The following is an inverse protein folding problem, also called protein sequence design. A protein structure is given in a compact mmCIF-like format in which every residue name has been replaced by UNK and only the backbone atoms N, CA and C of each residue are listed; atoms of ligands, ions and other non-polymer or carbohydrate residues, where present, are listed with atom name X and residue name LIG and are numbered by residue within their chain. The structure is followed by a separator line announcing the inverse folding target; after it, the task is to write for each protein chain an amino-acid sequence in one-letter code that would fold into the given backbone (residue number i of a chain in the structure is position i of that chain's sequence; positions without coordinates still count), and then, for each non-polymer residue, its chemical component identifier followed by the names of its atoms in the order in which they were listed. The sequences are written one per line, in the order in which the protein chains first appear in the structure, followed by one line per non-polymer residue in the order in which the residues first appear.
data_IF_795956973732
#
_entry.id   IF_795956973732
#
_cell.length_a   1.000
_cell.length_b   1.000
_cell.length_c   1.000
_cell.angle_alpha   90.00
_cell.angle_beta   90.00
_cell.angle_gamma   90.00
#
_symmetry.space_group_name_H-M   'P 1'
#
loop_
_entity.id
_entity.type
_entity.pdbx_description
1 polymer ?
#
# COMPACT_ATOMS: atom_id res chain seq x y z
N UNK A 1 -5.99 -17.58 -15.18
CA UNK A 1 -5.19 -16.84 -14.21
C UNK A 1 -4.46 -18.22 -13.22
N UNK A 2 -3.09 -17.89 -13.46
CA UNK A 2 -1.91 -18.45 -13.01
C UNK A 2 -2.60 -19.37 -11.26
N UNK A 3 -2.17 -20.85 -10.81
CA UNK A 3 -2.46 -21.16 -9.80
C UNK A 3 -2.03 -20.34 -8.55
N UNK A 4 -1.29 -19.78 -9.10
CA UNK A 4 -0.12 -18.41 -7.49
C UNK A 4 -0.86 -17.55 -7.56
N UNK A 5 -2.11 -16.79 -8.24
CA UNK A 5 -2.04 -15.44 -8.54
C UNK A 5 -3.19 -14.95 -7.43
N UNK A 6 -3.04 -14.55 -6.14
CA UNK A 6 -3.64 -14.17 -5.25
C UNK A 6 -4.35 -12.68 -5.64
N UNK A 7 -5.48 -12.22 -4.91
CA UNK A 7 -5.77 -10.79 -4.91
C UNK A 7 -5.70 -10.75 -3.49
N UNK A 8 -5.47 -9.62 -2.61
CA UNK A 8 -4.92 -9.34 -1.14
C UNK A 8 -5.27 -7.76 -1.06
N UNK A 9 -6.60 -7.70 -0.53
CA UNK A 9 -6.64 -6.28 0.02
C UNK A 9 -5.74 -6.30 1.81
N UNK A 10 -4.90 -5.43 1.55
CA UNK A 10 -4.63 -4.80 2.58
C UNK A 10 -4.98 -3.31 2.98
N UNK A 11 -5.41 -3.79 5.10
CA UNK A 11 -6.06 -2.55 5.55
C UNK A 11 -5.03 -1.67 6.46
N UNK A 12 -4.98 -0.82 6.07
CA UNK A 12 -3.95 0.24 7.10
C UNK A 12 -5.05 1.38 7.62
N UNK A 13 -5.31 1.69 9.12
CA UNK A 13 -6.23 2.62 9.38
C UNK A 13 -5.34 3.49 9.98
N UNK A 14 -4.24 3.54 10.42
CA UNK A 14 -3.36 4.45 10.68
C UNK A 14 -2.47 4.85 10.28
N UNK A 15 -1.56 3.98 9.55
CA UNK A 15 -0.40 4.37 8.36
C UNK A 15 -0.78 4.73 7.27
N UNK A 16 -0.49 6.23 6.92
CA UNK A 16 -1.02 6.09 5.74
C UNK A 16 0.41 5.84 4.63
N UNK A 17 0.41 4.78 4.03
CA UNK A 17 1.57 4.45 3.32
C UNK A 17 1.72 5.65 1.55
N UNK A 18 0.57 6.40 1.38
CA UNK A 18 0.44 7.23 0.35
C UNK A 18 1.14 8.67 0.74
N UNK A 19 1.23 9.20 2.43
CA UNK A 19 1.85 10.09 2.47
C UNK A 19 3.15 10.25 2.50
N UNK A 20 3.74 12.08 2.68
CA UNK A 20 4.93 11.95 2.42
C UNK A 20 5.85 11.73 3.05
N UNK A 21 6.69 10.79 2.79
CA UNK A 21 7.66 10.37 3.97
C UNK A 21 8.47 11.25 4.46
N UNK A 22 8.73 10.66 6.19
CA UNK A 22 9.20 12.03 7.15
C UNK A 22 7.97 12.71 7.66
N UNK A 23 6.65 12.73 7.22
CA UNK A 23 5.62 13.48 8.14
C UNK A 23 4.83 12.30 9.10
N UNK A 24 4.66 13.18 10.56
CA UNK A 24 3.87 12.28 11.50
C UNK A 24 3.65 11.00 11.92
N UNK A 25 2.86 10.54 10.65
CA UNK A 25 2.21 9.48 10.55
C UNK A 25 2.81 8.17 9.27
N UNK A 26 3.99 8.42 8.54
CA UNK A 26 4.94 8.13 7.88
C UNK A 26 6.11 7.55 7.68
N UNK A 27 6.23 6.22 9.21
CA UNK A 27 7.50 6.14 9.76
C UNK A 27 7.54 4.53 9.35
N UNK A 28 8.15 3.61 9.97
CA UNK A 28 8.50 2.82 9.24
C UNK A 28 7.16 1.44 8.76
N UNK A 29 6.34 1.60 9.08
CA UNK A 29 4.91 1.05 8.74
C UNK A 29 4.87 1.26 7.82
N UNK A 30 4.75 2.54 7.37
CA UNK A 30 4.30 3.23 6.17
C UNK A 30 5.20 2.29 4.77
N UNK A 31 6.59 2.28 5.15
CA UNK A 31 7.46 1.98 4.14
C UNK A 31 7.26 0.46 4.34
N UNK A 32 6.80 -0.01 5.52
CA UNK A 32 6.98 -1.81 5.39
C UNK A 32 6.02 -2.41 4.14
N UNK A 33 4.55 -1.62 4.89
CA UNK A 33 3.17 -1.78 3.80
C UNK A 33 3.37 -1.51 1.88
N UNK A 34 4.50 -1.02 2.04
CA UNK A 34 4.59 0.10 0.73
C UNK A 34 5.54 -1.59 0.15
N UNK A 35 6.72 -1.65 0.77
CA UNK A 35 7.46 -2.80 0.21
C UNK A 35 6.65 -3.95 -0.16
N UNK A 36 6.09 -4.12 1.06
CA UNK A 36 5.48 -5.79 0.91
C UNK A 36 4.50 -5.64 0.09
N UNK A 37 3.46 -4.77 -0.40
CA UNK A 37 2.77 -4.64 -1.69
C UNK A 37 3.65 -4.85 -2.95
N UNK A 38 4.71 -4.43 -3.03
CA UNK A 38 5.49 -4.49 -3.86
C UNK A 38 5.90 -5.84 -4.37
N UNK A 39 6.50 -6.00 -3.40
CA UNK A 39 7.59 -7.16 -3.60
C UNK A 39 6.18 -8.61 -3.74
N UNK A 40 4.93 -8.41 -3.20
CA UNK A 40 3.69 -9.25 -3.43
C UNK A 40 3.57 -9.17 -4.90
N UNK A 41 3.14 -8.11 -5.42
CA UNK A 41 3.28 -7.52 -6.99
C UNK A 41 4.43 -8.37 -8.02
N UNK A 42 5.44 -8.06 -7.65
CA UNK A 42 6.33 -8.84 -8.09
C UNK A 42 6.25 -10.35 -8.34
N UNK A 43 5.96 -10.52 -7.71
CA UNK A 43 5.53 -12.54 -7.33
C UNK A 43 4.32 -12.63 -8.47
N UNK A 44 3.92 -11.45 -8.42
CA UNK A 44 2.72 -11.78 -9.47
C UNK A 44 1.11 -11.74 -8.89
N UNK A 45 1.30 -11.43 -8.02
CA UNK A 45 -0.14 -11.27 -6.59
C UNK A 45 -0.64 -9.53 -7.14
N UNK A 46 -2.21 -9.39 -7.35
CA UNK A 46 -2.73 -8.59 -7.62
C UNK A 46 -3.28 -7.82 -5.78
N UNK A 47 -2.13 -6.26 -5.56
CA UNK A 47 -2.83 -5.84 -4.09
C UNK A 47 -3.40 -4.57 -3.88
N UNK A 48 -3.87 -4.56 -3.42
CA UNK A 48 -4.64 -3.04 -3.30
C UNK A 48 -4.85 -2.66 -1.63
N UNK A 49 -4.24 -1.32 -1.15
CA UNK A 49 -3.96 -1.25 -0.16
C UNK A 49 -5.38 0.35 0.55
N UNK A 50 -5.83 -0.14 1.28
CA UNK A 50 -7.29 0.57 1.94
C UNK A 50 -6.20 1.26 2.82
N UNK A 51 -5.91 2.55 2.77
CA UNK A 51 -6.35 3.64 3.91
C UNK A 51 -6.83 4.56 3.96
N UNK A 52 -7.07 5.42 5.52
CA UNK A 52 -7.83 6.54 5.38
C UNK A 52 -7.51 7.58 4.36
N UNK A 53 -8.32 8.37 3.79
CA UNK A 53 -8.00 9.64 2.87
C UNK A 53 -7.98 10.30 3.62
N UNK A 54 -6.75 11.37 3.25
CA UNK A 54 -6.33 12.43 4.08
C UNK A 54 -6.34 13.56 3.23
N UNK A 55 -6.61 13.83 1.69
CA UNK A 55 -6.68 14.62 0.88
C UNK A 55 -7.46 14.02 -0.20
N UNK A 56 -8.41 14.46 -0.71
CA UNK A 56 -8.96 13.91 -2.19
C UNK A 56 -7.70 14.01 -3.63
N UNK A 57 -7.09 14.80 -3.22
CA UNK A 57 -6.01 14.88 -4.39
C UNK A 57 -4.70 14.10 -4.03
N UNK A 58 -4.89 13.38 -2.98
CA UNK A 58 -3.97 12.21 -3.00
C UNK A 58 -3.85 11.61 -3.57
N UNK A 59 -2.16 10.34 -4.49
CA UNK A 59 -2.62 10.10 -5.67
C UNK A 59 -2.92 8.49 -5.15
N UNK A 60 -4.06 7.93 -5.96
CA UNK A 60 -4.47 6.81 -5.31
C UNK A 60 -3.77 5.47 -6.19
N UNK A 61 -2.93 5.78 -7.12
CA UNK A 61 -2.45 4.45 -7.85
C UNK A 61 -0.62 5.54 -7.48
N UNK A 62 0.13 4.03 -6.82
CA UNK A 62 1.34 4.39 -6.87
C UNK A 62 2.33 2.89 -8.20
N UNK A 63 2.74 3.34 -8.88
CA UNK A 63 3.59 2.02 -9.85
C UNK A 63 4.33 1.87 -9.35
#
# INVERSE_FOLDING_TARGET
MPAGQLRIAMVSAHSCPVGKLGAKDTGGMSVYIRELAHELGKQGHLVDVYTRAHDPRDNQIYK
#
